data_IF_362271644005
#
_entry.id   IF_362271644005
#
_cell.length_a   1.000
_cell.length_b   1.000
_cell.length_c   1.000
_cell.angle_alpha   90.00
_cell.angle_beta   90.00
_cell.angle_gamma   90.00
#
_symmetry.space_group_name_H-M   'P 1'
#
loop_
_entity.id
_entity.type
_entity.pdbx_description
1 polymer ?
#
# COMPACT_ATOMS: atom_id res chain seq x y z
N UNK A 1 6.08 24.80 -12.17
CA UNK A 1 5.60 23.04 -12.11
C UNK A 1 6.57 21.96 -11.94
N UNK A 2 6.55 21.21 -11.41
CA UNK A 2 7.42 20.43 -11.06
C UNK A 2 7.15 19.54 -9.58
N UNK A 3 5.64 19.39 -8.81
CA UNK A 3 5.08 18.88 -7.81
C UNK A 3 6.01 17.37 -7.40
N UNK A 4 5.93 16.58 -8.11
CA UNK A 4 6.56 15.45 -7.48
C UNK A 4 8.02 15.24 -7.70
N UNK A 5 8.96 16.11 -8.75
CA UNK A 5 10.32 15.92 -8.63
C UNK A 5 10.50 17.12 -7.45
N UNK A 6 10.04 17.55 -6.82
CA UNK A 6 10.48 18.46 -5.63
C UNK A 6 9.64 17.64 -4.12
N UNK A 7 8.55 16.99 -4.59
CA UNK A 7 8.43 15.79 -3.46
C UNK A 7 9.92 15.06 -3.36
N UNK A 8 10.33 14.29 -4.50
CA UNK A 8 11.60 13.21 -4.48
C UNK A 8 12.91 13.83 -3.89
N UNK A 9 13.13 15.48 -4.36
CA UNK A 9 14.43 16.26 -4.13
C UNK A 9 14.41 16.40 -2.11
N UNK A 10 12.85 16.79 -1.65
CA UNK A 10 12.53 16.83 -0.42
C UNK A 10 12.95 15.55 0.53
N UNK A 11 12.36 14.44 0.18
CA UNK A 11 12.47 13.41 0.51
C UNK A 11 14.00 12.78 0.62
N UNK A 12 14.68 13.00 -0.56
CA UNK A 12 16.15 12.59 -0.63
C UNK A 12 16.65 13.38 0.15
N UNK A 13 16.80 14.43 0.26
CA UNK A 13 17.44 15.51 1.16
C UNK A 13 17.34 15.11 2.73
N UNK A 14 16.22 14.84 3.20
CA UNK A 14 15.75 14.42 4.43
C UNK A 14 16.20 13.41 4.76
N UNK A 15 16.36 12.27 3.84
CA UNK A 15 16.85 10.69 4.46
C UNK A 15 18.17 11.02 4.48
N UNK A 16 18.89 11.86 3.66
CA UNK A 16 20.69 11.94 3.45
C UNK A 16 20.85 12.69 4.54
N UNK A 17 20.45 13.64 5.00
CA UNK A 17 20.44 14.11 6.08
C UNK A 17 20.71 13.12 7.41
N UNK A 18 19.26 11.85 7.61
CA UNK A 18 19.26 11.40 8.64
C UNK A 18 20.38 10.09 8.33
N UNK A 19 21.60 10.41 7.04
CA UNK A 19 22.39 8.81 6.95
C UNK A 19 21.32 7.59 6.41
N UNK A 20 20.52 7.61 6.56
CA UNK A 20 20.04 6.36 5.50
C UNK A 20 20.57 6.05 4.51
N UNK A 21 20.87 4.15 4.38
CA UNK A 21 21.28 4.02 3.05
C UNK A 21 19.86 4.26 2.01
N UNK A 22 20.13 4.38 0.85
CA UNK A 22 19.09 4.76 0.06
C UNK A 22 19.46 4.10 -1.49
N UNK A 23 18.67 3.68 -1.78
CA UNK A 23 19.13 2.57 -3.38
C UNK A 23 17.71 3.47 -4.27
N UNK A 24 18.03 4.43 -5.24
CA UNK A 24 17.27 5.43 -6.37
C UNK A 24 18.02 5.49 -7.38
N UNK A 25 17.02 6.01 -8.00
CA UNK A 25 17.15 6.05 -9.93
C UNK A 25 16.99 7.59 -10.38
N UNK A 26 16.69 9.00 -9.24
CA UNK A 26 16.41 9.77 -9.59
C UNK A 26 14.90 10.07 -10.19
N UNK A 27 14.14 9.06 -9.84
CA UNK A 27 12.41 9.38 -9.82
C UNK A 27 12.01 8.20 -8.25
N UNK A 28 12.38 7.43 -8.17
CA UNK A 28 11.91 6.83 -6.99
C UNK A 28 13.04 6.52 -6.26
N UNK A 29 12.68 6.67 -4.66
CA UNK A 29 13.84 6.45 -3.49
C UNK A 29 13.26 4.72 -2.82
N UNK A 30 14.25 3.81 -3.08
CA UNK A 30 13.51 2.55 -2.22
C UNK A 30 14.54 2.79 -1.00
N UNK A 31 13.34 2.89 0.08
CA UNK A 31 14.17 2.99 1.99
C UNK A 31 13.58 1.62 2.33
N UNK A 32 14.65 0.72 3.19
CA UNK A 32 14.20 -0.31 4.08
C UNK A 32 13.53 0.23 5.07
N UNK A 33 12.00 -0.10 5.10
CA UNK A 33 10.99 0.39 6.06
C UNK A 33 9.91 -0.63 6.27
N UNK A 34 9.42 -0.56 7.82
CA UNK A 34 7.86 -1.82 8.00
C UNK A 34 6.75 -0.95 7.83
N UNK A 35 7.27 0.28 7.59
CA UNK A 35 5.87 1.41 7.73
C UNK A 35 4.92 0.92 6.29
N UNK A 36 4.11 1.05 6.14
CA UNK A 36 2.63 0.92 5.05
C UNK A 36 3.01 1.91 3.92
N UNK A 37 2.89 3.49 4.72
CA UNK A 37 2.84 4.38 4.05
C UNK A 37 3.90 5.21 4.00
N UNK A 38 4.39 5.18 2.31
CA UNK A 38 5.20 5.89 2.31
C UNK A 38 5.13 6.98 1.49
N UNK A 39 6.07 7.92 1.61
CA UNK A 39 6.12 9.43 1.41
C UNK A 39 5.96 9.39 0.13
N UNK A 40 5.72 10.10 -0.90
CA UNK A 40 5.24 10.51 -2.16
C UNK A 40 7.32 10.32 -3.30
N UNK A 41 7.02 9.80 -4.13
CA UNK A 41 8.91 9.30 -4.56
C UNK A 41 9.67 8.40 -3.70
N UNK A 42 8.68 7.56 -2.75
CA UNK A 42 9.53 6.60 -1.96
C UNK A 42 8.54 5.12 -1.83
N UNK A 43 9.36 4.19 -2.22
CA UNK A 43 8.46 2.91 -2.02
C UNK A 43 9.50 2.22 -0.74
N UNK A 44 8.55 2.14 0.45
CA UNK A 44 8.78 1.61 1.47
C UNK A 44 9.26 -0.21 0.83
N UNK A 45 10.03 -0.79 1.75
CA UNK A 45 10.26 -1.81 1.42
C UNK A 45 11.23 -3.12 2.72
N UNK A 46 11.01 -4.11 2.91
CA UNK A 46 11.57 -5.43 3.92
C UNK A 46 11.77 -6.72 3.32
N UNK A 47 12.64 -7.10 4.19
CA UNK A 47 13.19 -8.43 4.11
C UNK A 47 12.53 -9.27 4.72
N UNK A 48 11.67 -10.58 4.42
CA UNK A 48 11.13 -11.71 5.21
C UNK A 48 12.17 -13.22 5.05
N UNK A 49 11.78 -13.95 5.79
CA UNK A 49 13.08 -15.17 5.66
C UNK A 49 11.94 -16.38 4.86
N UNK A 50 10.72 -16.34 5.56
CA UNK A 50 10.08 -17.53 4.77
C UNK A 50 8.42 -16.70 4.40
N UNK A 51 7.76 -17.57 3.42
CA UNK A 51 6.32 -17.05 2.85
C UNK A 51 5.36 -17.27 4.27
N UNK A 52 5.36 -18.29 5.03
CA UNK A 52 4.34 -18.06 5.89
C UNK A 52 4.77 -17.65 6.89
N UNK A 53 5.48 -16.99 7.18
CA UNK A 53 5.76 -16.04 8.01
C UNK A 53 5.15 -14.75 7.31
N UNK A 54 5.45 -14.25 6.13
CA UNK A 54 5.03 -12.85 5.56
C UNK A 54 3.45 -13.32 4.96
N UNK A 55 2.70 -14.17 5.55
CA UNK A 55 1.27 -14.46 4.86
C UNK A 55 0.87 -14.03 6.69
N UNK A 56 1.52 -14.95 7.76
CA UNK A 56 0.65 -14.61 8.82
C UNK A 56 0.84 -13.21 9.10
N UNK A 57 2.19 -12.49 8.69
CA UNK A 57 2.02 -10.92 9.19
C UNK A 57 1.15 -10.04 8.04
N UNK A 58 0.89 -10.45 7.20
CA UNK A 58 -0.46 -9.65 6.65
C UNK A 58 -1.81 -10.42 6.87
N UNK A 59 -1.79 -11.10 7.50
CA UNK A 59 -3.17 -11.89 7.89
C UNK A 59 -3.21 -10.74 8.97
N UNK A 60 -2.39 -10.81 10.01
CA UNK A 60 -2.74 -9.83 11.56
C UNK A 60 -2.92 -8.50 11.04
N UNK A 61 -2.04 -7.98 10.03
CA UNK A 61 -2.17 -6.41 9.58
C UNK A 61 -3.00 -6.18 8.53
N UNK A 62 -3.96 -6.96 8.31
CA UNK A 62 -5.12 -6.83 7.22
C UNK A 62 -6.07 -5.56 7.44
N UNK A 63 -6.37 -4.79 8.24
CA UNK A 63 -6.89 -3.83 9.11
C UNK A 63 -6.35 -2.87 8.34
N UNK A 64 -4.37 -2.87 8.66
CA UNK A 64 -3.89 -1.74 8.15
C UNK A 64 -3.68 -1.56 6.43
N UNK A 65 -3.95 -2.83 5.93
CA UNK A 65 -3.50 -3.03 4.19
C UNK A 65 -4.94 -2.68 3.39
N UNK A 66 -4.98 -2.32 2.52
CA UNK A 66 -6.13 -1.86 1.18
C UNK A 66 -5.63 -3.79 0.50
N UNK A 67 -4.99 -3.66 0.20
CA UNK A 67 -4.85 -5.23 -0.93
C UNK A 67 -3.52 -5.44 -0.98
N UNK A 68 -3.49 -6.64 -1.33
CA UNK A 68 -2.07 -7.56 -1.34
C UNK A 68 -1.96 -7.81 -3.12
N UNK A 69 -0.94 -7.48 -4.09
CA UNK A 69 -0.90 -7.39 -5.12
C UNK A 69 -0.09 -8.99 -5.16
N UNK A 70 -0.13 -10.06 -5.86
CA UNK A 70 0.69 -11.14 -5.92
C UNK A 70 0.12 -11.99 -6.95
N UNK A 71 0.58 -13.37 -7.23
CA UNK A 71 0.11 -14.67 -8.07
C UNK A 71 0.02 -15.66 -7.32
N UNK A 72 -0.91 -16.39 -7.01
CA UNK A 72 -0.94 -17.18 -6.34
C UNK A 72 -0.16 -17.30 -4.88
N UNK A 73 -0.34 -16.06 -4.18
CA UNK A 73 0.70 -16.32 -2.58
C UNK A 73 -0.69 -15.58 -1.45
N UNK A 74 -1.93 -15.24 -1.74
CA UNK A 74 -2.45 -14.81 -0.76
C UNK A 74 -3.85 -15.11 -0.93
N UNK A 75 -4.70 -16.09 -0.49
CA UNK A 75 -5.59 -16.02 -0.75
C UNK A 75 -7.54 -14.47 -1.25
N UNK A 76 -6.81 -13.69 -0.70
CA UNK A 76 -7.42 -12.59 -1.17
C UNK A 76 -6.13 -11.47 -1.88
N UNK A 77 -5.83 -11.89 -2.77
CA UNK A 77 -5.06 -11.33 -3.63
C UNK A 77 -5.44 -10.48 -5.00
N UNK A 78 -4.86 -9.44 -4.93
CA UNK A 78 -5.54 -8.69 -6.34
C UNK A 78 -4.33 -9.38 -7.74
N UNK A 79 -4.70 -9.67 -9.11
CA UNK A 79 -3.97 -9.63 -9.82
C UNK A 79 -3.10 -8.02 -10.27
N UNK A 80 -1.15 -8.79 -10.88
CA UNK A 80 -0.68 -7.61 -11.37
C UNK A 80 -1.61 -6.84 -12.32
N UNK A 81 -1.41 -5.32 -12.48
CA UNK A 81 -1.92 -4.68 -13.18
C UNK A 81 -3.07 -3.95 -12.97
N UNK A 82 -3.88 -4.63 -11.61
CA UNK A 82 -5.70 -4.85 -11.38
C UNK A 82 -5.87 -3.78 -10.23
N UNK A 83 -4.42 -3.32 -9.25
CA UNK A 83 -4.95 -2.51 -8.45
C UNK A 83 -5.93 -1.21 -8.71
N UNK A 84 -5.69 -0.75 -9.92
CA UNK A 84 -6.53 0.52 -10.17
C UNK A 84 -7.86 0.35 -11.35
N UNK A 85 -8.31 -1.00 -11.02
CA UNK A 85 -9.05 -1.33 -11.62
C UNK A 85 -10.07 -1.96 -10.85
N UNK A 86 -10.86 -1.28 -9.65
CA UNK A 86 -11.70 -1.89 -9.04
C UNK A 86 -12.93 -2.56 -9.52
N UNK A 87 -13.63 -3.53 -9.23
CA UNK A 87 -15.10 -3.84 -9.72
C UNK A 87 -15.95 -3.32 -8.56
N UNK A 88 -17.40 -3.18 -9.35
CA UNK A 88 -18.47 -2.39 -8.37
C UNK A 88 -18.61 -3.17 -7.36
N UNK A 89 -18.38 -4.36 -6.38
CA UNK A 89 -18.65 -4.50 -5.48
C UNK A 89 -17.34 -4.50 -4.31
N UNK A 90 -15.69 -4.11 -5.20
CA UNK A 90 -14.73 -4.29 -4.18
C UNK A 90 -14.46 -2.67 -3.25
N UNK A 91 -15.61 -2.74 -2.56
CA UNK A 91 -15.90 -1.32 -1.48
C UNK A 91 -14.11 -1.88 -0.35
N UNK A 92 -13.49 -0.45 -0.04
CA UNK A 92 -12.89 -0.08 0.35
C UNK A 92 -12.60 -1.05 1.64
N UNK A 93 -13.49 -1.13 2.44
CA UNK A 93 -13.52 -1.75 3.92
C UNK A 93 -13.94 -2.85 3.98
N UNK A 94 -14.62 -3.62 2.15
CA UNK A 94 -15.40 -4.95 1.98
C UNK A 94 -17.11 -4.56 2.59
N UNK A 95 -17.32 -3.46 3.05
CA UNK A 95 -18.57 -3.12 3.69
C UNK A 95 -19.49 -2.74 2.36
N UNK A 96 -20.75 -3.33 2.04
CA UNK A 96 -21.80 -2.98 0.90
C UNK A 96 -22.31 -1.53 1.30
N UNK A 97 -21.45 -0.68 0.75
CA UNK A 97 -21.90 0.66 0.98
C UNK A 97 -23.64 1.11 0.83
N UNK A 98 -24.32 0.50 -0.79
CA UNK A 98 -25.40 0.50 -0.88
C UNK A 98 -26.31 -0.36 -0.25
N UNK A 99 -26.02 -1.33 0.38
CA UNK A 99 -26.58 -1.96 1.17
C UNK A 99 -27.14 -1.39 2.42
N UNK A 100 -25.40 -0.73 3.00
CA UNK A 100 -25.48 0.25 4.08
C UNK A 100 -27.19 1.52 4.29
N UNK A 101 -26.60 1.90 3.19
CA UNK A 101 -27.18 3.52 2.51
C UNK A 101 -28.93 3.18 2.40
N UNK A 102 -29.29 1.73 1.88
CA UNK A 102 -30.77 0.83 2.15
C UNK A 102 -31.50 0.94 3.21
N UNK A 103 -30.81 0.28 4.05
CA UNK A 103 -31.00 -0.33 5.51
C UNK A 103 -31.24 1.30 6.29
N UNK A 104 -30.42 2.15 5.97
CA UNK A 104 -31.17 3.56 6.84
C UNK A 104 -32.45 4.02 6.80
N UNK A 105 -32.83 3.51 5.26
CA UNK A 105 -33.94 4.03 5.29
C UNK A 105 -35.16 3.28 5.66
N UNK A 106 -34.78 2.06 6.03
CA UNK A 106 -36.19 1.22 7.05
C UNK A 106 -36.30 1.69 7.85
N UNK A 107 -35.49 2.36 8.53
CA UNK A 107 -36.44 2.65 10.29
C UNK A 107 -37.54 3.80 9.93
N UNK A 108 -38.38 2.91 9.74
CA UNK A 108 -39.70 3.35 9.85
C UNK A 108 -40.77 2.31 10.55
#
# INVERSE_FOLDING_TARGET
MKKYANNYDYNKAVYLMSLFKLKENGFLILKEDSNYGSPIATLFYEYYSDYESLRNHLKTDNEKIQCVVSQGFYDEEVPFGKTQQPQLWEYADGVDTVLFLTNLSKKT
#
